data_IF_418010941374
#
_entry.id   IF_418010941374
#
_cell.length_a   1.000
_cell.length_b   1.000
_cell.length_c   1.000
_cell.angle_alpha   90.00
_cell.angle_beta   90.00
_cell.angle_gamma   90.00
#
_symmetry.space_group_name_H-M   'P 1'
#
loop_
_entity.id
_entity.type
_entity.pdbx_description
1 polymer ?
#
# COMPACT_ATOMS: atom_id res chain seq x y z
N UNK A 1 -0.45 -1.29 15.66
CA UNK A 1 1.03 -1.39 14.80
C UNK A 1 1.08 -2.84 14.41
N UNK A 2 0.61 -3.72 13.32
CA UNK A 2 0.31 -4.98 13.11
C UNK A 2 2.05 -5.15 12.81
N UNK A 3 2.13 -6.24 13.29
CA UNK A 3 3.48 -7.16 12.82
C UNK A 3 3.51 -8.27 12.04
N UNK A 4 3.84 -8.34 10.86
CA UNK A 4 3.67 -10.14 10.17
C UNK A 4 5.06 -10.27 10.33
N UNK A 5 5.48 -11.79 11.36
CA UNK A 5 6.16 -12.23 11.46
C UNK A 5 6.30 -13.32 10.37
N UNK A 6 7.28 -13.13 9.34
CA UNK A 6 7.71 -14.51 8.29
C UNK A 6 8.63 -15.44 8.72
N UNK A 7 8.38 -16.41 9.23
CA UNK A 7 8.95 -17.87 9.38
C UNK A 7 9.07 -18.66 8.87
N UNK A 8 10.82 -18.81 8.43
CA UNK A 8 10.82 -20.51 7.79
C UNK A 8 11.28 -21.66 8.59
N UNK A 9 10.24 -22.10 8.85
CA UNK A 9 10.69 -23.22 9.71
C UNK A 9 11.21 -24.18 9.26
N UNK A 10 12.24 -24.33 9.05
CA UNK A 10 13.71 -25.57 8.39
C UNK A 10 13.59 -26.30 9.30
N UNK A 11 13.05 -27.62 9.67
CA UNK A 11 13.30 -28.57 10.69
C UNK A 11 13.96 -29.75 9.51
N UNK A 12 14.82 -30.30 9.79
CA UNK A 12 15.49 -31.38 8.70
C UNK A 12 15.06 -32.84 9.80
N UNK A 13 14.03 -32.90 9.70
CA UNK A 13 13.67 -34.41 9.88
C UNK A 13 13.34 -35.84 8.97
N UNK A 14 14.43 -36.53 8.71
CA UNK A 14 14.29 -37.20 7.66
C UNK A 14 13.00 -38.51 8.31
N UNK A 15 11.93 -37.34 6.92
CA UNK A 15 11.01 -38.46 6.16
C UNK A 15 11.38 -39.16 4.83
N UNK A 16 11.44 -40.25 4.96
CA UNK A 16 12.12 -40.87 3.42
C UNK A 16 10.44 -40.95 2.81
N UNK A 17 10.14 -39.75 2.20
CA UNK A 17 9.73 -39.48 0.86
C UNK A 17 10.50 -39.19 -0.25
N UNK A 18 10.03 -40.44 -1.15
CA UNK A 18 11.11 -40.68 -2.63
C UNK A 18 10.25 -39.66 -3.54
N UNK A 19 10.92 -38.54 -3.37
CA UNK A 19 9.82 -36.87 -3.74
C UNK A 19 10.48 -36.36 -3.60
N UNK A 20 11.86 -35.93 -4.26
CA UNK A 20 13.01 -34.41 -3.67
C UNK A 20 12.51 -33.46 -4.15
N UNK A 21 10.88 -32.96 -3.41
CA UNK A 21 10.47 -31.77 -3.09
C UNK A 21 10.73 -31.24 -2.06
N UNK A 22 11.37 -30.00 -2.19
CA UNK A 22 11.17 -29.65 -0.47
C UNK A 22 9.51 -29.00 -0.41
N UNK A 23 9.20 -29.03 0.66
CA UNK A 23 7.81 -28.14 0.89
C UNK A 23 8.50 -27.39 1.90
N UNK A 24 8.03 -26.34 1.57
CA UNK A 24 7.31 -25.11 2.53
C UNK A 24 6.07 -24.93 3.04
N UNK A 25 5.98 -24.32 4.09
CA UNK A 25 4.66 -23.43 4.86
C UNK A 25 4.97 -22.46 5.32
N UNK A 26 3.64 -21.84 5.19
CA UNK A 26 3.81 -19.95 5.07
C UNK A 26 2.93 -19.89 6.45
N UNK A 27 2.32 -19.74 7.66
CA UNK A 27 2.20 -19.58 8.51
C UNK A 27 1.73 -17.66 8.86
N UNK A 28 0.74 -17.79 8.11
CA UNK A 28 0.48 -15.47 8.56
C UNK A 28 -0.46 -15.81 10.32
N UNK A 29 -0.09 -15.60 11.05
CA UNK A 29 -0.94 -14.76 12.13
C UNK A 29 -1.11 -13.24 12.60
N UNK A 30 -2.60 -12.98 11.28
CA UNK A 30 -3.03 -11.74 10.91
C UNK A 30 -3.47 -11.09 12.40
N UNK A 31 -2.75 -9.80 12.59
CA UNK A 31 -3.29 -9.12 14.14
C UNK A 31 -1.83 -9.82 15.32
N UNK A 32 -1.04 -10.26 14.72
CA UNK A 32 -0.14 -10.86 15.71
C UNK A 32 1.14 -9.33 15.81
N UNK A 33 1.07 -8.64 16.35
CA UNK A 33 1.32 -7.30 16.70
C UNK A 33 2.60 -7.39 17.81
N UNK A 34 3.76 -6.46 17.34
CA UNK A 34 4.44 -6.01 18.48
C UNK A 34 4.17 -4.79 19.05
N UNK A 35 3.40 -4.92 20.51
CA UNK A 35 3.22 -3.60 21.10
C UNK A 35 4.45 -2.57 21.64
N UNK A 36 4.67 -1.62 21.70
CA UNK A 36 5.14 -1.00 22.60
C UNK A 36 5.04 -1.13 23.81
N UNK A 37 3.85 -0.84 24.27
CA UNK A 37 2.73 -0.91 25.46
C UNK A 37 2.75 -2.25 26.09
N UNK A 38 3.37 -2.88 26.80
CA UNK A 38 2.80 -4.16 27.13
C UNK A 38 1.88 -4.47 27.92
N UNK A 39 1.19 -3.33 28.73
CA UNK A 39 0.17 -3.45 29.55
C UNK A 39 -1.67 -3.21 28.50
N UNK A 40 -1.54 -2.70 27.27
CA UNK A 40 -2.31 -2.78 26.41
C UNK A 40 -2.02 -4.07 25.54
N UNK A 41 -1.41 -4.65 25.64
CA UNK A 41 -1.56 -5.65 24.56
C UNK A 41 -1.54 -7.11 25.35
N UNK A 42 -3.20 -7.70 24.69
CA UNK A 42 -3.44 -9.20 24.92
C UNK A 42 -2.59 -10.42 24.60
N UNK A 43 -1.51 -10.14 23.41
CA UNK A 43 -0.57 -10.98 23.22
C UNK A 43 0.61 -10.89 24.62
N UNK A 44 0.93 -9.60 24.76
CA UNK A 44 1.86 -9.56 25.79
C UNK A 44 2.01 -10.09 27.26
N UNK A 45 0.28 -10.01 27.49
CA UNK A 45 -0.57 -11.06 28.99
C UNK A 45 -0.83 -12.13 28.32
N UNK A 46 -0.31 -12.66 27.49
CA UNK A 46 -0.86 -14.20 27.02
C UNK A 46 0.78 -15.29 27.87
N UNK A 47 0.19 -16.21 27.84
CA UNK A 47 1.31 -17.87 27.77
C UNK A 47 1.39 -18.07 26.97
N UNK A 48 2.37 -17.59 26.19
CA UNK A 48 3.16 -18.24 24.67
C UNK A 48 3.94 -18.92 24.86
N UNK A 49 4.97 -19.81 25.11
CA UNK A 49 5.76 -20.03 25.40
C UNK A 49 6.77 -20.67 24.17
N UNK A 50 5.89 -21.54 23.18
CA UNK A 50 6.55 -21.79 22.18
C UNK A 50 6.46 -20.69 21.23
N UNK A 51 5.50 -19.78 20.54
CA UNK A 51 5.92 -18.85 20.07
C UNK A 51 7.15 -17.74 20.85
N UNK A 52 6.91 -17.40 21.87
CA UNK A 52 8.45 -16.74 22.56
C UNK A 52 9.55 -17.45 22.12
N UNK A 53 9.78 -18.80 22.43
CA UNK A 53 11.18 -19.49 22.00
C UNK A 53 11.64 -19.32 20.12
N UNK A 54 10.64 -19.04 19.86
CA UNK A 54 10.61 -19.07 18.35
C UNK A 54 11.52 -17.80 18.10
N UNK A 55 11.27 -16.44 18.94
CA UNK A 55 12.30 -15.03 18.89
C UNK A 55 13.64 -15.27 19.08
N UNK A 56 13.68 -16.24 19.76
CA UNK A 56 15.41 -16.77 20.61
C UNK A 56 15.76 -17.72 19.38
N UNK A 57 15.23 -18.82 19.26
CA UNK A 57 15.72 -19.94 18.34
C UNK A 57 16.22 -20.00 16.82
N UNK A 58 15.45 -18.79 16.71
CA UNK A 58 15.32 -19.04 15.07
C UNK A 58 15.86 -17.22 14.34
N UNK A 59 16.18 -17.47 13.29
CA UNK A 59 16.11 -15.56 12.51
C UNK A 59 14.81 -14.88 12.35
N UNK A 60 14.45 -13.82 12.79
CA UNK A 60 13.22 -13.37 12.51
C UNK A 60 13.93 -11.61 12.18
N UNK A 61 12.90 -11.12 11.88
CA UNK A 61 12.83 -9.43 11.40
C UNK A 61 11.45 -8.84 11.65
N UNK A 62 11.76 -7.87 11.68
CA UNK A 62 10.39 -6.77 11.87
C UNK A 62 9.57 -5.87 10.83
N UNK A 63 8.61 -6.04 10.54
CA UNK A 63 8.21 -5.37 9.27
C UNK A 63 7.07 -4.33 9.75
N UNK A 64 7.01 -3.54 9.32
CA UNK A 64 6.61 -1.91 9.35
C UNK A 64 5.43 -2.06 8.42
N UNK A 65 3.76 -1.97 9.27
CA UNK A 65 2.81 -2.84 8.31
C UNK A 65 1.71 -0.85 8.44
N UNK A 66 2.54 0.12 7.93
CA UNK A 66 1.78 1.37 7.85
C UNK A 66 2.53 2.35 6.89
N UNK A 67 1.44 3.50 6.20
CA UNK A 67 1.90 3.90 5.52
C UNK A 67 2.44 3.72 4.44
N UNK A 68 3.28 3.95 4.04
CA UNK A 68 4.32 3.74 2.51
C UNK A 68 4.94 2.48 3.02
N UNK A 69 4.94 1.88 4.07
CA UNK A 69 5.81 0.56 4.11
C UNK A 69 4.40 -0.48 3.66
N UNK A 70 3.73 -0.07 3.35
CA UNK A 70 2.52 -1.32 3.06
C UNK A 70 1.39 -0.52 1.64
N UNK A 71 2.26 0.50 0.85
CA UNK A 71 1.54 0.70 -0.16
C UNK A 71 0.56 2.21 0.33
N UNK A 72 0.58 2.65 1.32
CA UNK A 72 -0.68 3.45 1.99
C UNK A 72 0.02 5.09 2.38
N UNK A 73 -0.74 6.19 1.64
CA UNK A 73 -0.33 7.35 2.34
C UNK A 73 0.31 7.24 3.70
N UNK A 74 1.39 8.62 4.24
CA UNK A 74 1.84 8.61 5.18
C UNK A 74 0.84 8.35 6.30
N UNK A 75 1.28 8.04 7.62
CA UNK A 75 0.93 7.86 8.66
C UNK A 75 -1.09 7.40 8.58
N UNK A 76 -1.04 6.13 7.47
CA UNK A 76 -2.52 5.60 6.98
C UNK A 76 -1.92 3.97 8.00
N UNK A 77 -3.02 3.89 9.18
CA UNK A 77 -2.95 2.47 9.55
C UNK A 77 -2.93 1.36 8.57
N UNK A 78 -2.16 0.52 8.29
CA UNK A 78 -2.40 -0.99 7.48
C UNK A 78 -3.69 -1.58 7.66
N UNK A 79 -4.11 -2.51 6.95
CA UNK A 79 -4.75 -3.58 7.38
C UNK A 79 -4.54 -5.12 6.50
N UNK A 80 -5.29 -5.58 6.81
CA UNK A 80 -5.05 -7.37 6.35
C UNK A 80 -4.74 -7.31 4.87
N UNK A 81 -5.90 -6.31 3.87
CA UNK A 81 -5.70 -6.43 2.69
C UNK A 81 -4.37 -6.22 2.13
N UNK A 82 -4.20 -5.27 2.43
CA UNK A 82 -2.67 -4.28 1.62
C UNK A 82 -1.96 -5.46 2.31
N UNK A 83 -1.67 -5.66 3.61
CA UNK A 83 -0.86 -6.73 4.17
C UNK A 83 -0.31 -8.17 3.22
N UNK A 84 -1.49 -8.71 3.24
CA UNK A 84 -1.78 -9.58 2.26
C UNK A 84 -1.44 -9.85 0.67
N UNK A 85 -1.78 -8.48 0.09
CA UNK A 85 -1.64 -7.98 -1.16
C UNK A 85 0.26 -8.05 -1.07
N UNK A 86 0.74 -7.21 -0.48
CA UNK A 86 2.36 -7.19 -0.19
C UNK A 86 2.80 -8.51 -0.53
N UNK A 87 2.68 -9.35 0.63
CA UNK A 87 3.15 -10.45 0.90
C UNK A 87 2.80 -11.62 -0.79
N UNK A 88 1.68 -11.72 -1.21
CA UNK A 88 1.11 -11.93 -2.00
C UNK A 88 1.93 -11.82 -3.42
N UNK A 89 2.39 -10.33 -3.82
CA UNK A 89 3.28 -10.02 -5.16
C UNK A 89 4.83 -9.73 -4.31
N UNK A 90 5.17 -10.17 -3.07
CA UNK A 90 7.03 -10.28 -2.86
C UNK A 90 7.52 -8.79 -3.11
N UNK A 91 6.36 -7.66 -3.23
CA UNK A 91 6.98 -6.30 -2.77
C UNK A 91 6.30 -5.45 -2.53
N UNK A 92 5.94 -4.24 -2.25
CA UNK A 92 5.11 -2.91 -2.26
C UNK A 92 4.61 -3.30 -3.38
N UNK A 93 2.83 -2.98 -2.86
CA UNK A 93 2.16 -2.46 -3.61
C UNK A 93 1.87 -1.14 -3.69
N UNK A 94 1.91 -0.05 -4.41
CA UNK A 94 1.11 1.36 -3.71
C UNK A 94 0.04 0.93 -4.76
N UNK A 95 -1.11 1.60 -3.52
CA UNK A 95 -2.43 1.22 -3.40
C UNK A 95 -3.07 3.31 -4.35
N UNK A 96 -3.93 3.21 -4.82
CA UNK A 96 -4.16 4.24 -5.76
C UNK A 96 -4.25 5.37 -5.29
N UNK A 97 -4.43 5.95 -3.94
CA UNK A 97 -4.36 7.37 -3.70
C UNK A 97 -2.99 7.85 -3.67
N UNK A 98 -1.70 6.85 -3.13
CA UNK A 98 -0.01 6.96 -2.95
C UNK A 98 -0.03 6.97 -4.39
N UNK A 99 -0.29 6.24 -5.05
CA UNK A 99 -0.23 6.15 -6.44
C UNK A 99 -0.12 7.24 -7.32
N UNK A 100 -1.43 8.05 -7.01
CA UNK A 100 -1.99 9.27 -7.76
C UNK A 100 -0.83 10.65 -7.02
N UNK A 101 -0.94 10.27 -5.25
CA UNK A 101 -0.37 11.56 -4.69
C UNK A 101 1.37 11.64 -5.18
N UNK A 102 2.32 10.27 -5.39
CA UNK A 102 3.38 10.14 -6.14
C UNK A 102 3.47 10.86 -7.70
N UNK A 103 2.62 10.34 -8.50
CA UNK A 103 2.37 11.07 -9.53
C UNK A 103 1.72 12.72 -9.67
N UNK A 104 1.29 13.30 -8.87
CA UNK A 104 1.26 14.57 -8.57
C UNK A 104 2.59 15.50 -7.89
N UNK A 105 3.02 14.89 -7.13
CA UNK A 105 4.18 15.09 -6.50
C UNK A 105 5.57 15.66 -7.73
N UNK A 106 5.51 14.63 -8.39
CA UNK A 106 6.70 14.11 -9.52
C UNK A 106 5.94 15.19 -10.67
N UNK A 107 5.01 15.99 -11.30
CA UNK A 107 4.65 16.16 -12.02
C UNK A 107 4.09 15.28 -13.43
N UNK A 108 4.28 13.96 -13.00
CA UNK A 108 3.90 12.95 -14.00
C UNK A 108 2.53 13.09 -14.21
N UNK A 109 1.49 13.84 -13.57
CA UNK A 109 0.44 13.88 -14.42
C UNK A 109 0.36 14.38 -16.19
N UNK A 110 1.64 15.31 -16.41
CA UNK A 110 1.62 15.80 -17.70
C UNK A 110 2.04 14.47 -18.58
N UNK A 111 2.68 13.49 -18.12
CA UNK A 111 3.07 12.23 -18.91
C UNK A 111 1.57 11.90 -19.13
N UNK A 112 0.66 11.23 -18.84
CA UNK A 112 -0.57 10.64 -18.63
C UNK A 112 -1.09 11.52 -20.33
N UNK A 113 -1.24 9.90 -21.14
CA UNK A 113 -2.02 9.85 -22.56
C UNK A 113 -3.34 10.50 -22.34
N UNK A 114 -4.26 10.22 -21.64
CA UNK A 114 -5.26 10.14 -21.32
C UNK A 114 -5.86 11.64 -21.30
N UNK A 115 -4.88 12.00 -20.23
CA UNK A 115 -5.62 13.97 -19.55
C UNK A 115 -4.57 14.44 -21.14
N UNK A 116 -3.70 14.37 -21.70
CA UNK A 116 -3.34 15.30 -23.38
C UNK A 116 -4.20 14.82 -24.14
N UNK A 117 -4.76 13.72 -24.28
CA UNK A 117 -5.79 13.56 -25.68
C UNK A 117 -7.09 14.42 -25.18
N UNK A 118 -7.58 14.22 -23.85
CA UNK A 118 -8.57 14.92 -23.30
C UNK A 118 -8.38 16.36 -24.06
N UNK A 119 -7.44 17.22 -23.51
CA UNK A 119 -7.33 18.67 -23.28
C UNK A 119 -7.04 19.10 -24.72
N UNK A 120 -6.60 17.89 -25.47
CA UNK A 120 -6.09 18.61 -26.51
C UNK A 120 -7.36 18.40 -27.85
N UNK A 121 -8.21 17.34 -27.50
CA UNK A 121 -9.69 17.20 -27.94
C UNK A 121 -10.59 18.36 -27.67
N UNK A 122 -10.45 18.91 -25.96
CA UNK A 122 -11.18 19.88 -26.10
C UNK A 122 -10.83 21.16 -26.58
N UNK A 123 -8.99 21.75 -26.79
CA UNK A 123 -9.10 22.44 -27.38
C UNK A 123 -9.02 22.95 -29.10
N UNK A 124 -8.41 21.68 -29.63
CA UNK A 124 -9.16 21.75 -31.37
C UNK A 124 -10.33 21.92 -31.67
N UNK A 125 -11.45 21.03 -30.61
CA UNK A 125 -12.78 21.33 -31.14
C UNK A 125 -13.88 22.31 -30.34
N UNK A 126 -13.04 23.08 -29.66
CA UNK A 126 -13.79 24.52 -28.90
C UNK A 126 -14.81 23.80 -28.16
N UNK A 127 -14.18 22.70 -27.22
CA UNK A 127 -15.16 22.01 -26.21
C UNK A 127 -14.87 22.26 -24.72
N UNK A 128 -15.53 22.03 -23.70
CA UNK A 128 -15.19 22.65 -22.68
C UNK A 128 -14.48 20.84 -21.87
N UNK A 129 -13.98 20.85 -20.94
CA UNK A 129 -13.28 20.16 -19.56
C UNK A 129 -14.34 20.36 -18.50
N UNK A 130 -14.60 19.36 -17.83
CA UNK A 130 -15.08 19.16 -16.59
C UNK A 130 -14.99 18.10 -15.47
N UNK A 131 -14.52 18.66 -14.69
CA UNK A 131 -13.45 17.67 -13.96
C UNK A 131 -14.87 17.47 -12.84
N UNK A 132 -15.13 16.23 -12.65
CA UNK A 132 -16.05 15.77 -11.79
C UNK A 132 -15.95 14.98 -10.38
N UNK A 133 -15.66 15.35 -9.85
CA UNK A 133 -15.32 14.42 -7.66
C UNK A 133 -15.83 14.92 -7.05
N UNK A 134 -15.23 14.27 -5.74
CA UNK A 134 -15.93 14.64 -4.39
C UNK A 134 -14.63 16.18 -4.08
N UNK A 135 -15.19 17.50 -3.50
CA UNK A 135 -13.93 18.28 -2.83
C UNK A 135 -14.56 17.69 -1.58
N UNK A 136 -12.89 17.15 -1.19
CA UNK A 136 -12.22 16.55 -0.16
C UNK A 136 -11.09 16.64 0.25
N UNK A 137 -10.53 16.82 1.22
CA UNK A 137 -8.92 16.45 1.72
C UNK A 137 -8.45 15.11 2.25
N UNK A 138 -9.50 14.61 2.43
CA UNK A 138 -9.97 13.38 3.44
C UNK A 138 -8.95 11.82 2.44
N UNK A 139 -9.13 11.89 1.49
CA UNK A 139 -8.26 11.12 0.37
C UNK A 139 -8.67 9.73 0.29
N UNK A 140 -10.38 9.73 0.00
CA UNK A 140 -10.84 8.23 0.33
C UNK A 140 -11.44 7.87 -1.13
N UNK A 141 -12.21 8.70 -1.45
CA UNK A 141 -12.64 8.72 -2.41
C UNK A 141 -12.14 10.12 -3.98
N UNK A 142 -11.74 10.75 -3.18
CA UNK A 142 -10.92 12.14 -3.86
C UNK A 142 -9.93 12.84 -2.93
N UNK A 143 -9.14 13.53 -3.58
CA UNK A 143 -8.55 14.77 -2.87
C UNK A 143 -8.59 16.00 -3.58
N UNK A 144 -8.32 17.23 -2.74
CA UNK A 144 -8.37 18.39 -3.68
C UNK A 144 -6.78 18.66 -4.19
N UNK A 145 -5.57 18.09 -3.81
CA UNK A 145 -4.44 18.15 -4.07
C UNK A 145 -4.57 17.83 -5.56
N UNK A 146 -5.05 16.94 -6.06
CA UNK A 146 -5.40 16.19 -7.11
C UNK A 146 -5.97 16.98 -8.23
N UNK A 147 -7.28 17.66 -7.99
CA UNK A 147 -7.95 18.57 -8.74
C UNK A 147 -7.07 19.48 -8.91
N UNK A 148 -6.64 20.59 -7.78
CA UNK A 148 -5.81 21.12 -7.95
C UNK A 148 -4.59 21.18 -9.12
N UNK A 149 -3.52 19.89 -8.92
CA UNK A 149 -3.17 19.35 -10.20
C UNK A 149 -3.44 19.81 -11.19
N UNK A 150 -4.92 19.13 -11.32
CA UNK A 150 -5.49 18.87 -12.66
C UNK A 150 -5.82 20.11 -13.18
N UNK A 151 -6.06 21.29 -12.44
CA UNK A 151 -6.75 22.26 -13.33
C UNK A 151 -5.67 23.06 -13.80
N UNK A 152 -4.35 22.86 -12.78
CA UNK A 152 -2.90 23.75 -13.10
C UNK A 152 -2.21 23.11 -14.42
N UNK A 153 -2.71 21.76 -14.69
CA UNK A 153 -2.26 20.85 -15.93
C UNK A 153 -3.32 21.76 -16.98
N UNK A 154 -4.17 21.56 -17.28
CA UNK A 154 -5.31 21.90 -17.68
C UNK A 154 -4.56 23.46 -18.55
N UNK A 155 -4.76 24.54 -17.43
CA UNK A 155 -4.07 25.90 -17.71
C UNK A 155 -2.71 25.70 -18.29
N UNK A 156 -1.90 24.99 -17.70
CA UNK A 156 -0.90 24.63 -18.54
C UNK A 156 -0.47 24.29 -19.83
N UNK A 157 -1.43 23.46 -20.05
CA UNK A 157 -1.78 22.85 -21.48
C UNK A 157 -2.83 23.72 -22.77
N UNK A 158 -2.96 25.02 -21.82
CA UNK A 158 -4.08 26.15 -22.59
C UNK A 158 -5.62 25.83 -22.87
N UNK A 159 -6.01 25.18 -21.58
CA UNK A 159 -6.98 24.64 -22.18
C UNK A 159 -7.97 25.38 -21.55
N UNK A 160 -8.55 26.99 -22.26
CA UNK A 160 -9.52 27.82 -21.79
C UNK A 160 -10.76 27.46 -21.07
N UNK A 161 -11.57 26.52 -21.38
CA UNK A 161 -12.84 26.34 -20.74
C UNK A 161 -12.69 24.97 -20.03
N UNK A 162 -12.71 25.70 -18.81
CA UNK A 162 -12.20 24.38 -17.71
C UNK A 162 -13.20 24.84 -16.55
N UNK A 163 -13.80 23.59 -15.96
CA UNK A 163 -14.87 23.84 -14.92
C UNK A 163 -14.88 22.43 -13.88
N UNK A 164 -15.21 22.67 -12.84
CA UNK A 164 -15.26 21.57 -11.49
C UNK A 164 -16.77 21.83 -11.33
#
# INVERSE_FOLDING_TARGET
MEHILCQSLYKNKKMNLNNNQKKAFLIIMDGWGINRNASNSAIEAAQTPFIDSLYTQYPNAVLLTHGEYVGLPYDQMGNSEVGHMNLGAGRVVYQDLLLINKKVEKGEFANSKALKDAFEYAKQNNKKVHFLGLVSDGGIHSHTNHLKALIQLANEQGVQNCFV
#
